data_IF_967129482933
#
_entry.id   IF_967129482933
#
_cell.length_a   1.000
_cell.length_b   1.000
_cell.length_c   1.000
_cell.angle_alpha   90.00
_cell.angle_beta   90.00
_cell.angle_gamma   90.00
#
_symmetry.space_group_name_H-M   'P 1'
#
loop_
_entity.id
_entity.type
_entity.pdbx_description
1 polymer ?
#
# COMPACT_ATOMS: atom_id res chain seq x y z
N UNK A 1 13.30 -8.13 -17.74
CA UNK A 1 12.08 -7.27 -18.88
C UNK A 1 13.13 -6.32 -19.40
N UNK A 2 13.52 -5.25 -19.40
CA UNK A 2 14.17 -4.74 -19.39
C UNK A 2 15.76 -5.00 -20.58
N UNK A 3 16.17 -6.01 -19.92
CA UNK A 3 17.38 -6.68 -20.66
C UNK A 3 17.25 -6.41 -22.50
N UNK A 4 16.76 -6.90 -23.22
CA UNK A 4 16.59 -7.03 -24.39
C UNK A 4 16.38 -5.59 -25.44
N UNK A 5 15.98 -4.60 -23.93
CA UNK A 5 16.12 -3.46 -24.83
C UNK A 5 17.31 -2.46 -24.41
N UNK A 6 18.08 -2.89 -23.97
CA UNK A 6 19.31 -2.04 -23.83
C UNK A 6 18.82 -0.76 -22.58
N UNK A 7 18.87 -1.02 -21.37
CA UNK A 7 18.69 -0.37 -20.47
C UNK A 7 20.15 0.22 -20.27
N UNK A 8 19.98 1.74 -20.05
CA UNK A 8 21.58 2.68 -20.31
C UNK A 8 22.05 1.94 -18.90
N UNK A 9 23.84 2.01 -19.02
CA UNK A 9 24.30 1.61 -17.60
C UNK A 9 23.32 1.94 -16.06
N UNK A 10 23.33 3.48 -16.27
CA UNK A 10 22.89 3.79 -14.90
C UNK A 10 21.76 3.32 -14.60
N UNK A 11 20.62 2.91 -15.43
CA UNK A 11 19.32 2.30 -14.75
C UNK A 11 19.41 0.81 -14.50
N UNK A 12 20.65 -0.04 -15.31
CA UNK A 12 20.87 -0.91 -14.97
C UNK A 12 21.52 -1.33 -13.66
N UNK A 13 22.82 -0.05 -13.21
CA UNK A 13 22.90 -0.44 -12.13
C UNK A 13 21.89 0.06 -10.83
N UNK A 14 21.07 1.00 -11.14
CA UNK A 14 19.96 1.44 -10.15
C UNK A 14 19.13 0.09 -9.79
N UNK A 15 18.85 -0.97 -10.97
CA UNK A 15 17.75 -2.32 -10.60
C UNK A 15 18.45 -3.13 -9.82
N UNK A 16 19.85 -3.01 -9.99
CA UNK A 16 21.01 -4.31 -9.78
C UNK A 16 21.20 -3.65 -8.13
N UNK A 17 21.28 -2.77 -7.70
CA UNK A 17 21.34 -1.65 -5.90
C UNK A 17 20.34 -2.43 -5.40
N UNK A 18 19.16 -1.78 -5.99
CA UNK A 18 17.40 -2.38 -5.71
C UNK A 18 17.64 -4.54 -4.97
N UNK A 19 17.76 -4.61 -6.77
CA UNK A 19 17.55 -6.11 -6.39
C UNK A 19 18.87 -6.98 -5.27
N UNK A 20 19.80 -5.95 -5.07
CA UNK A 20 21.02 -6.80 -4.34
C UNK A 20 20.12 -6.53 -2.42
N UNK A 21 19.85 -5.36 -2.49
CA UNK A 21 18.79 -5.01 -1.14
C UNK A 21 18.30 -5.67 -0.66
N UNK A 22 17.38 -6.07 -1.69
CA UNK A 22 16.49 -7.52 -1.35
C UNK A 22 16.80 -8.82 -1.25
N UNK A 23 17.66 -9.18 -2.03
CA UNK A 23 18.92 -10.17 -2.27
C UNK A 23 18.90 -10.47 -0.28
N UNK A 24 19.70 -9.26 -0.29
CA UNK A 24 19.88 -9.15 1.63
C UNK A 24 18.82 -9.15 2.81
N UNK A 25 18.20 -8.66 2.86
CA UNK A 25 16.91 -8.98 3.29
C UNK A 25 16.36 -9.98 3.33
N UNK A 26 15.93 -10.69 2.10
CA UNK A 26 15.89 -12.38 1.94
C UNK A 26 16.74 -12.97 2.42
N UNK A 27 17.91 -12.93 2.43
CA UNK A 27 18.42 -13.77 3.16
C UNK A 27 18.55 -14.00 4.76
N UNK A 28 18.25 -12.33 5.42
CA UNK A 28 18.18 -12.79 7.00
C UNK A 28 16.78 -12.40 7.40
N UNK A 29 15.65 -12.90 6.43
CA UNK A 29 14.52 -13.24 6.66
C UNK A 29 14.30 -14.76 6.70
N UNK A 30 13.95 -15.02 8.28
CA UNK A 30 13.62 -16.90 8.07
C UNK A 30 11.65 -16.98 7.51
N UNK A 31 11.28 -16.32 7.71
CA UNK A 31 9.20 -16.68 7.81
C UNK A 31 9.19 -15.16 7.72
N UNK A 32 9.13 -14.60 8.67
CA UNK A 32 8.77 -12.86 8.58
C UNK A 32 9.61 -12.28 9.82
N UNK A 33 10.95 -10.98 9.12
CA UNK A 33 11.19 -10.31 10.27
C UNK A 33 10.48 -8.91 9.83
N UNK A 34 10.59 -8.30 11.48
CA UNK A 34 9.94 -6.59 11.08
C UNK A 34 11.38 -6.18 11.30
N UNK A 35 12.00 -5.13 10.34
CA UNK A 35 12.84 -3.99 10.10
C UNK A 35 12.33 -2.35 10.93
N UNK A 36 13.68 -2.07 11.75
CA UNK A 36 13.25 -0.70 11.89
C UNK A 36 13.42 0.47 11.25
N UNK A 37 13.71 0.26 10.11
CA UNK A 37 14.02 1.25 9.10
C UNK A 37 14.37 0.73 7.35
N UNK A 38 13.78 1.43 6.61
CA UNK A 38 14.09 0.75 4.98
C UNK A 38 14.80 1.95 4.72
N UNK A 39 15.36 3.16 5.03
CA UNK A 39 15.73 4.49 4.52
C UNK A 39 16.57 4.64 3.87
N UNK A 40 17.46 3.37 3.43
CA UNK A 40 18.23 3.25 2.48
C UNK A 40 18.07 2.36 1.23
N UNK A 41 17.16 1.49 1.59
CA UNK A 41 16.60 1.09 0.40
C UNK A 41 15.73 1.89 -0.72
N UNK A 42 14.93 3.23 0.27
CA UNK A 42 14.49 4.43 -0.33
C UNK A 42 15.02 4.97 -0.88
N UNK A 43 16.37 5.73 -0.94
CA UNK A 43 16.92 6.41 -1.28
C UNK A 43 17.78 5.27 -2.56
N UNK A 44 17.86 4.43 -2.65
CA UNK A 44 17.63 3.02 -4.31
C UNK A 44 16.82 3.50 -4.82
N UNK A 45 15.47 2.96 -4.02
CA UNK A 45 14.16 3.56 -5.30
C UNK A 45 13.94 4.51 -5.60
N UNK A 46 14.72 5.52 -4.93
CA UNK A 46 13.93 7.53 -5.58
C UNK A 46 15.20 7.58 -6.67
N UNK A 47 16.27 6.86 -6.64
CA UNK A 47 17.35 7.08 -7.58
C UNK A 47 16.97 5.80 -8.63
N UNK A 48 16.37 4.58 -8.79
CA UNK A 48 15.87 4.21 -9.59
C UNK A 48 14.64 4.53 -10.34
N UNK A 49 13.66 5.33 -9.69
CA UNK A 49 12.68 6.15 -10.41
C UNK A 49 13.39 7.24 -11.19
N UNK A 50 13.98 7.95 -10.84
CA UNK A 50 14.80 9.19 -11.44
C UNK A 50 15.22 8.42 -12.95
N UNK A 51 15.66 7.37 -13.21
CA UNK A 51 16.41 6.70 -14.08
C UNK A 51 15.16 5.97 -15.17
N UNK A 52 14.11 5.34 -14.11
CA UNK A 52 13.12 4.61 -14.97
C UNK A 52 12.07 5.90 -15.93
N UNK A 53 11.85 7.06 -15.40
CA UNK A 53 11.41 8.38 -15.71
C UNK A 53 12.10 8.59 -16.83
N UNK A 54 13.10 8.68 -16.51
CA UNK A 54 14.47 9.38 -18.06
C UNK A 54 14.32 8.14 -19.52
N UNK A 55 13.81 6.73 -18.52
CA UNK A 55 13.94 5.80 -19.96
C UNK A 55 12.38 5.82 -20.59
N UNK A 56 11.25 6.02 -20.05
CA UNK A 56 10.37 6.43 -20.19
C UNK A 56 9.66 7.41 -21.34
N UNK A 57 10.52 8.40 -20.92
CA UNK A 57 10.49 9.76 -22.02
C UNK A 57 11.56 9.31 -23.08
N UNK A 58 12.58 8.95 -23.13
CA UNK A 58 13.28 8.18 -24.06
C UNK A 58 12.34 7.07 -25.14
N UNK A 59 11.22 6.82 -24.45
CA UNK A 59 10.75 5.62 -24.98
C UNK A 59 9.58 5.52 -25.42
N UNK A 60 9.02 6.11 -26.15
CA UNK A 60 7.52 6.63 -26.05
C UNK A 60 6.82 5.50 -26.69
N UNK A 61 7.47 4.85 -27.55
CA UNK A 61 6.45 4.07 -28.44
C UNK A 61 7.39 2.56 -28.22
N UNK A 62 8.14 2.13 -27.13
CA UNK A 62 8.31 0.79 -26.93
C UNK A 62 7.28 -0.47 -26.49
N UNK A 63 7.46 -1.29 -27.27
CA UNK A 63 6.08 -2.38 -26.64
C UNK A 63 6.13 -2.85 -24.88
N UNK A 64 7.39 -2.55 -24.52
CA UNK A 64 7.38 -2.70 -22.49
C UNK A 64 7.01 -1.30 -21.93
N UNK A 65 6.72 -0.76 -23.17
CA UNK A 65 6.29 0.82 -22.30
C UNK A 65 5.21 0.59 -21.03
N UNK A 66 4.44 -0.22 -21.23
CA UNK A 66 3.37 -0.21 -20.59
C UNK A 66 3.51 -1.07 -18.90
N UNK A 67 4.66 -1.67 -19.40
CA UNK A 67 5.02 -2.56 -18.16
C UNK A 67 5.51 -1.91 -17.23
N UNK A 68 6.94 -1.13 -18.04
CA UNK A 68 7.76 -0.68 -17.46
C UNK A 68 7.06 0.42 -16.22
N UNK A 69 5.76 1.35 -16.91
CA UNK A 69 4.80 2.17 -16.29
C UNK A 69 4.70 1.99 -15.38
N UNK A 70 3.92 0.42 -15.03
CA UNK A 70 3.33 0.00 -14.48
C UNK A 70 4.36 -0.61 -12.97
N UNK A 71 5.68 -0.74 -13.16
CA UNK A 71 6.61 -0.92 -12.45
C UNK A 71 7.09 0.53 -11.78
N UNK A 72 7.10 1.54 -12.81
CA UNK A 72 7.60 2.74 -12.01
C UNK A 72 6.33 3.36 -11.05
N UNK A 73 5.20 2.82 -11.48
CA UNK A 73 3.66 3.22 -10.27
C UNK A 73 3.41 2.71 -8.98
N UNK A 74 4.20 1.16 -9.10
CA UNK A 74 4.06 0.47 -8.01
C UNK A 74 5.66 0.85 -7.14
N UNK A 75 6.90 1.33 -7.83
CA UNK A 75 7.59 1.81 -7.16
C UNK A 75 7.26 3.32 -6.42
N UNK A 76 6.76 4.19 -7.37
CA UNK A 76 6.33 5.29 -6.87
C UNK A 76 5.59 5.32 -5.72
N UNK A 77 4.68 4.41 -5.30
CA UNK A 77 3.55 4.19 -4.37
C UNK A 77 3.80 3.84 -3.56
N UNK A 78 5.23 2.89 -3.54
CA UNK A 78 5.95 2.64 -2.08
C UNK A 78 6.81 3.68 -1.64
N UNK A 79 7.40 4.56 -2.42
CA UNK A 79 7.97 5.62 -2.09
C UNK A 79 7.03 6.85 -1.14
N UNK A 80 5.75 7.16 -2.03
CA UNK A 80 4.82 7.81 -1.19
C UNK A 80 4.41 7.28 0.17
N UNK A 81 3.95 6.13 0.34
CA UNK A 81 3.27 5.53 1.25
C UNK A 81 4.51 5.51 2.32
N UNK A 82 6.02 5.54 2.07
CA UNK A 82 6.75 5.27 2.97
C UNK A 82 6.98 6.50 3.80
N UNK A 83 6.95 7.99 2.86
CA UNK A 83 6.81 9.05 3.55
C UNK A 83 5.57 9.52 4.70
N UNK A 84 4.24 8.31 4.42
CA UNK A 84 3.68 8.14 5.77
C UNK A 84 4.04 7.33 6.82
N UNK A 85 5.08 6.79 6.97
CA UNK A 85 5.17 5.73 7.87
C UNK A 85 5.36 6.41 9.13
N UNK A 86 4.90 6.49 10.34
CA UNK A 86 4.87 7.51 11.57
C UNK A 86 5.07 5.46 12.39
N UNK A 87 4.95 5.92 13.94
CA UNK A 87 5.01 5.11 14.44
C UNK A 87 3.53 4.08 15.15
N UNK A 88 2.43 4.30 13.86
CA UNK A 88 1.84 3.32 13.74
C UNK A 88 1.88 2.48 12.38
N UNK A 89 2.93 2.58 12.10
CA UNK A 89 3.71 1.04 10.76
C UNK A 89 4.63 0.07 11.32
N UNK A 90 4.38 -0.39 10.96
CA UNK A 90 5.07 -1.88 10.76
C UNK A 90 5.79 -2.15 9.61
N UNK A 91 6.91 -2.12 9.35
CA UNK A 91 7.73 -2.28 8.35
C UNK A 91 8.38 -3.93 8.35
N UNK A 92 8.32 -4.64 7.75
CA UNK A 92 8.57 -5.61 7.48
C UNK A 92 8.57 -6.62 6.36
N UNK A 93 9.43 -8.15 6.07
CA UNK A 93 9.80 -8.98 5.33
C UNK A 93 9.41 -10.11 5.52
N UNK A 94 8.76 -10.76 4.84
CA UNK A 94 7.60 -11.85 4.63
C UNK A 94 7.95 -12.91 3.43
N UNK A 95 7.49 -13.94 3.46
CA UNK A 95 7.28 -14.97 1.87
C UNK A 95 5.76 -14.94 1.76
N UNK A 96 5.70 -14.75 0.71
CA UNK A 96 4.32 -14.79 0.07
C UNK A 96 3.61 -16.27 0.22
N UNK A 97 2.30 -16.65 -0.21
CA UNK A 97 1.81 -18.68 -0.11
C UNK A 97 2.64 -18.69 -1.54
N UNK A 98 2.63 -17.74 -2.42
CA UNK A 98 3.47 -18.36 -3.65
C UNK A 98 4.83 -18.46 -3.30
N UNK A 99 5.12 -18.07 -2.07
CA UNK A 99 6.72 -18.28 -2.28
C UNK A 99 7.68 -16.94 -2.84
N UNK A 100 7.13 -16.39 -3.16
CA UNK A 100 7.50 -14.70 -3.61
C UNK A 100 7.93 -14.04 -2.11
N UNK A 101 8.76 -13.32 -2.23
CA UNK A 101 9.15 -12.24 -1.20
C UNK A 101 8.90 -11.00 -1.03
N UNK A 102 8.73 -10.45 -0.38
CA UNK A 102 7.89 -9.42 -0.21
C UNK A 102 8.79 -8.03 1.21
N UNK A 103 8.49 -7.02 0.54
CA UNK A 103 8.89 -6.31 1.83
C UNK A 103 7.48 -5.36 1.93
N UNK A 104 7.21 -5.11 3.10
CA UNK A 104 5.79 -4.48 3.59
C UNK A 104 6.26 -3.51 4.05
N UNK A 105 5.06 -2.23 4.12
CA UNK A 105 4.91 -1.29 4.80
C UNK A 105 3.16 -1.07 5.33
N UNK A 106 2.84 -2.18 6.62
CA UNK A 106 2.19 -2.26 6.75
C UNK A 106 1.35 -1.15 7.96
N UNK A 107 0.10 -0.31 7.82
CA UNK A 107 -0.35 0.78 8.55
C UNK A 107 -1.35 0.13 9.39
N UNK A 108 -0.96 -0.23 10.80
CA UNK A 108 -1.68 -0.45 12.05
C UNK A 108 -2.87 0.37 12.31
N UNK A 109 -2.54 1.56 12.55
CA UNK A 109 -3.30 2.60 12.73
C UNK A 109 -3.50 3.88 11.91
N UNK A 110 -3.90 4.18 10.54
CA UNK A 110 -3.89 5.11 9.62
C UNK A 110 -4.68 6.28 10.11
N UNK A 111 -5.40 6.61 11.35
CA UNK A 111 -5.99 7.59 12.28
C UNK A 111 -4.93 9.20 12.09
N UNK A 112 -3.45 9.16 12.19
CA UNK A 112 -3.10 10.14 12.29
C UNK A 112 -2.68 10.95 10.75
N UNK A 113 -2.41 9.91 9.57
CA UNK A 113 -2.61 9.90 8.25
C UNK A 113 -3.93 10.47 7.80
N UNK A 114 -5.06 10.26 7.99
CA UNK A 114 -6.34 10.10 7.95
C UNK A 114 -6.66 11.83 8.82
N UNK A 115 -6.26 12.43 9.59
CA UNK A 115 -6.91 13.51 10.23
C UNK A 115 -5.78 14.67 9.49
N UNK A 116 -4.83 14.32 9.29
CA UNK A 116 -3.91 15.30 7.96
C UNK A 116 -4.74 15.77 6.87
N UNK A 117 -5.22 14.57 5.98
CA UNK A 117 -5.93 14.60 5.18
C UNK A 117 -7.53 15.00 5.53
N UNK A 118 -7.69 15.24 6.51
CA UNK A 118 -9.31 15.52 6.87
C UNK A 118 -8.99 17.15 7.56
N UNK A 119 -8.09 17.41 7.61
CA UNK A 119 -7.72 18.81 7.83
C UNK A 119 -7.72 19.85 6.96
N UNK A 120 -7.09 19.34 5.61
CA UNK A 120 -7.26 19.90 4.56
C UNK A 120 -8.90 20.34 3.75
N UNK A 121 -9.56 19.81 4.42
CA UNK A 121 -10.92 19.50 3.94
C UNK A 121 -11.83 20.27 5.04
N UNK A 122 -13.11 21.19 5.19
CA UNK A 122 -13.70 21.68 5.95
C UNK A 122 -14.56 20.78 6.90
N UNK A 123 -14.72 19.63 6.29
CA UNK A 123 -15.38 18.58 7.03
C UNK A 123 -15.45 17.39 6.25
N UNK A 124 -15.13 16.46 7.24
CA UNK A 124 -15.62 14.83 6.95
C UNK A 124 -16.65 13.73 7.10
N UNK A 125 -17.43 13.44 6.42
CA UNK A 125 -18.49 12.40 6.92
C UNK A 125 -17.84 10.61 6.47
N UNK A 126 -17.78 10.02 7.49
CA UNK A 126 -17.49 8.45 6.97
C UNK A 126 -18.63 7.70 7.11
N UNK A 127 -19.57 6.95 6.16
CA UNK A 127 -20.67 6.18 6.43
C UNK A 127 -20.47 5.09 5.68
N UNK A 128 -20.97 4.12 6.66
CA UNK A 128 -21.32 2.35 5.66
C UNK A 128 -22.73 2.09 6.84
N UNK A 129 -22.97 0.81 6.42
CA UNK A 129 -24.16 0.02 7.34
C UNK A 129 -23.34 -1.18 7.95
N UNK A 130 -21.97 -0.76 8.33
CA UNK A 130 -20.95 -2.25 8.92
C UNK A 130 -19.95 -1.02 10.05
N UNK A 131 -20.20 -0.47 10.10
CA UNK A 131 -19.25 1.23 10.85
C UNK A 131 -19.79 0.40 12.29
N UNK A 132 -19.74 -0.94 12.60
CA UNK A 132 -19.82 -1.75 14.20
C UNK A 132 -18.52 -2.70 14.58
N UNK A 133 -18.14 -2.43 15.72
CA UNK A 133 -18.15 -1.20 16.82
C UNK A 133 -17.79 0.74 16.82
N UNK A 134 -18.83 0.96 16.76
CA UNK A 134 -18.61 2.89 16.69
C UNK A 134 -17.28 3.33 17.06
N UNK A 135 -16.70 2.77 18.36
CA UNK A 135 -15.78 3.51 18.73
C UNK A 135 -14.69 2.89 18.70
N UNK A 136 -14.07 1.42 17.82
CA UNK A 136 -13.09 1.69 17.01
C UNK A 136 -12.72 1.95 15.90
N UNK A 137 -13.93 2.60 15.12
CA UNK A 137 -14.37 3.14 13.50
C UNK A 137 -13.65 4.61 14.00
N UNK A 138 -13.92 5.00 15.30
CA UNK A 138 -13.61 6.67 15.55
C UNK A 138 -11.76 6.75 15.39
N UNK A 139 -11.14 5.70 16.60
CA UNK A 139 -10.25 5.92 16.46
C UNK A 139 -9.30 5.40 15.45
N UNK A 140 -9.57 4.95 14.30
CA UNK A 140 -9.17 4.44 13.21
C UNK A 140 -9.36 5.41 12.15
N UNK A 141 -10.17 6.54 11.97
CA UNK A 141 -10.29 7.71 11.09
C UNK A 141 -9.78 9.28 11.64
N UNK A 142 -9.94 8.82 13.37
CA UNK A 142 -9.58 10.54 13.54
C UNK A 142 -8.92 10.10 14.60
N UNK A 143 -8.40 11.71 15.28
CA UNK A 143 -7.61 11.35 16.06
C UNK A 143 -8.41 12.73 17.25
N UNK A 144 -9.33 13.45 16.62
CA UNK A 144 -10.21 14.16 17.18
C UNK A 144 -11.27 13.33 18.08
N UNK A 145 -10.96 13.61 19.47
CA UNK A 145 -12.11 13.20 20.57
C UNK A 145 -13.52 13.86 20.35
N UNK A 146 -13.56 15.08 19.61
CA UNK A 146 -15.04 15.58 19.43
C UNK A 146 -15.55 15.44 18.50
N UNK A 147 -15.26 14.26 17.92
CA UNK A 147 -15.83 13.69 16.56
C UNK A 147 -17.12 13.30 17.07
N UNK A 148 -17.95 12.94 16.29
CA UNK A 148 -19.53 12.06 16.62
C UNK A 148 -20.01 11.20 15.86
N UNK A 149 -20.57 10.41 16.38
CA UNK A 149 -21.26 9.28 15.43
C UNK A 149 -22.51 9.34 15.41
N UNK A 150 -23.24 8.86 15.00
CA UNK A 150 -24.27 9.02 14.29
C UNK A 150 -25.44 7.48 13.62
N UNK A 151 -26.37 6.83 14.38
CA UNK A 151 -26.80 5.68 14.11
C UNK A 151 -27.99 6.03 13.51
N UNK A 152 -28.25 5.37 12.34
CA UNK A 152 -29.42 5.57 11.37
C UNK A 152 -30.10 4.06 11.36
N UNK A 153 -31.58 4.14 11.73
CA UNK A 153 -31.98 3.47 11.65
C UNK A 153 -32.17 2.60 9.93
N UNK A 154 -32.70 1.49 9.96
CA UNK A 154 -32.86 1.16 8.11
C UNK A 154 -34.17 1.34 7.70
N UNK A 155 -34.32 2.43 6.77
CA UNK A 155 -35.86 2.48 5.94
C UNK A 155 -36.78 1.60 5.59
N UNK A 156 -35.85 0.16 5.74
CA UNK A 156 -36.85 -0.37 5.36
C UNK A 156 -36.96 -1.72 6.49
N UNK A 157 -38.67 -1.88 6.57
CA UNK A 157 -39.40 -2.65 7.16
C UNK A 157 -39.15 -3.89 7.54
N UNK A 158 -38.16 -4.64 8.71
CA UNK A 158 -37.73 -5.32 8.85
C UNK A 158 -39.09 -6.80 8.72
N UNK A 159 -40.13 -6.75 8.89
CA UNK A 159 -41.31 -7.56 9.37
C UNK A 159 -41.45 -8.04 7.29
N UNK A 160 -40.50 -7.33 6.26
CA UNK A 160 -40.80 -7.25 4.89
C UNK A 160 -39.47 -8.53 4.61
N UNK A 161 -38.54 -8.58 5.55
CA UNK A 161 -37.21 -9.54 5.59
C UNK A 161 -37.91 -10.68 5.32
N UNK A 162 -37.64 -11.27 3.76
CA UNK A 162 -37.15 -12.52 3.35
C UNK A 162 -35.88 -13.50 3.65
N UNK A 163 -36.14 -14.07 4.35
CA UNK A 163 -34.53 -14.67 4.72
C UNK A 163 -34.78 -16.59 4.13
N UNK A 164 -34.18 -16.59 3.08
CA UNK A 164 -34.21 -17.71 2.47
C UNK A 164 -32.70 -18.86 2.68
N UNK A 165 -33.02 -19.98 3.00
CA UNK A 165 -31.75 -20.50 3.03
C UNK A 165 -31.48 -21.63 2.46
N UNK A 166 -30.83 -22.03 1.42
CA UNK A 166 -30.15 -22.55 0.41
C UNK A 166 -29.21 -23.73 0.94
N UNK A 167 -30.04 -25.12 1.74
CA UNK A 167 -29.41 -26.25 2.08
C UNK A 167 -28.69 -26.95 0.89
N UNK A 168 -28.93 -26.84 -0.38
CA UNK A 168 -28.45 -27.42 -1.46
C UNK A 168 -26.68 -26.96 -2.47
N UNK A 169 -26.89 -25.31 -1.31
CA UNK A 169 -25.55 -24.87 -2.28
C UNK A 169 -24.55 -25.45 -1.37
N UNK A 170 -23.22 -26.08 -1.72
CA UNK A 170 -21.93 -25.85 -1.23
C UNK A 170 -21.24 -25.28 -2.09
N UNK A 171 -19.98 -24.15 -1.19
CA UNK A 171 -19.04 -23.76 -1.57
C UNK A 171 -17.84 -24.20 -1.75
#
# INVERSE_FOLDING_TARGET
LLRPYAPGKKLEKALNRCNHQMLVYKRECDSCTELESVSTFLMMVNQLLEELAGWLEAHKTSEIRKQVLEFYFNLRNFSEIYNLVDENYLIYTSYLDNGDFALRLFCVNPAENLQQCINQGRSAVFFSATLLPVQYYKKMFSTNTDDYAIYVESPFDPTKRCLAIGSEVST
#
